data_IF_451358807087
#
_entry.id   IF_451358807087
#
_cell.length_a   1.000
_cell.length_b   1.000
_cell.length_c   1.000
_cell.angle_alpha   90.00
_cell.angle_beta   90.00
_cell.angle_gamma   90.00
#
_symmetry.space_group_name_H-M   'P 1'
#
loop_
_entity.id
_entity.type
_entity.pdbx_description
1 polymer ?
#
# COMPACT_ATOMS: atom_id res chain seq x y z
N UNK A 1 -13.02 14.23 -15.26
CA UNK A 1 -12.28 13.10 -14.50
C UNK A 1 -11.33 12.51 -14.89
N UNK A 2 -10.49 12.10 -14.20
CA UNK A 2 -9.20 11.48 -14.20
C UNK A 2 -8.80 10.09 -13.93
N UNK A 3 -7.81 9.27 -14.58
CA UNK A 3 -7.99 7.74 -14.36
C UNK A 3 -6.37 7.79 -13.99
N UNK A 4 -6.44 6.61 -13.51
CA UNK A 4 -4.97 6.29 -12.49
C UNK A 4 -3.67 5.81 -13.74
N UNK A 5 -2.77 6.34 -14.08
CA UNK A 5 -1.67 6.44 -15.08
C UNK A 5 -0.49 5.83 -14.55
N UNK A 6 -0.04 5.55 -13.44
CA UNK A 6 1.03 4.92 -13.07
C UNK A 6 0.82 4.56 -11.46
N UNK A 7 1.91 3.52 -11.30
CA UNK A 7 1.49 3.07 -9.59
C UNK A 7 2.73 2.61 -9.31
N UNK A 8 3.52 3.07 -8.01
CA UNK A 8 5.18 3.17 -8.20
C UNK A 8 5.00 2.73 -6.63
N UNK A 9 5.29 1.58 -6.45
CA UNK A 9 5.82 0.64 -5.26
C UNK A 9 7.18 1.07 -4.90
N UNK A 10 7.44 1.43 -3.95
CA UNK A 10 8.88 1.58 -2.85
C UNK A 10 9.13 0.89 -1.91
N UNK A 11 9.84 0.50 -1.53
CA UNK A 11 10.20 -0.48 0.02
C UNK A 11 11.50 -0.04 0.65
N UNK A 12 11.01 1.28 1.66
CA UNK A 12 12.07 2.27 2.02
C UNK A 12 12.18 1.11 3.84
N UNK A 13 13.44 1.18 4.03
CA UNK A 13 13.74 0.74 5.71
C UNK A 13 13.85 1.90 6.50
N UNK A 14 13.18 2.25 7.37
CA UNK A 14 13.21 3.28 8.57
C UNK A 14 13.64 2.66 9.57
N UNK A 15 15.11 3.43 9.74
CA UNK A 15 15.29 2.86 12.11
C UNK A 15 14.40 4.18 12.53
N UNK A 16 13.50 3.50 13.74
CA UNK A 16 12.84 4.10 14.73
C UNK A 16 14.25 5.41 14.67
N UNK A 17 13.66 6.56 15.25
CA UNK A 17 14.46 7.80 16.04
C UNK A 17 14.88 7.19 17.63
N UNK A 18 13.88 6.48 18.17
CA UNK A 18 13.96 5.68 19.07
C UNK A 18 13.45 4.33 19.56
N UNK A 19 14.67 3.34 19.69
CA UNK A 19 14.44 2.10 19.70
C UNK A 19 13.29 1.63 20.60
N UNK A 20 12.56 0.60 20.14
CA UNK A 20 11.14 0.31 21.02
C UNK A 20 10.92 -1.19 21.22
N UNK A 21 10.62 -2.02 21.98
CA UNK A 21 10.30 -2.80 21.76
C UNK A 21 9.03 -3.29 22.50
N UNK A 22 8.63 -4.71 22.30
CA UNK A 22 7.35 -5.58 23.01
C UNK A 22 7.86 -6.21 23.59
N UNK A 23 7.23 -7.57 23.96
CA UNK A 23 7.07 -8.62 24.16
C UNK A 23 8.05 -9.75 23.95
N UNK A 24 8.12 -9.45 22.71
CA UNK A 24 8.37 -10.43 21.98
C UNK A 24 9.50 -10.05 20.78
N UNK A 25 9.83 -8.54 20.59
CA UNK A 25 10.88 -8.46 19.87
C UNK A 25 10.83 -6.85 19.64
N UNK A 26 12.59 -6.36 19.32
CA UNK A 26 13.24 -5.22 19.89
C UNK A 26 12.26 -4.40 18.29
N UNK A 27 12.29 -3.39 18.16
CA UNK A 27 12.24 -2.50 16.78
C UNK A 27 12.89 -1.56 16.20
N UNK A 28 14.18 -2.51 15.59
CA UNK A 28 14.95 -2.09 15.29
C UNK A 28 15.39 -1.41 13.82
N UNK A 29 14.22 -1.84 12.52
CA UNK A 29 14.28 -1.52 11.58
C UNK A 29 12.39 -1.29 11.45
N UNK A 30 12.06 -0.43 10.31
CA UNK A 30 10.63 -0.30 10.12
C UNK A 30 10.98 -0.59 8.83
N UNK A 31 10.09 -1.55 8.04
CA UNK A 31 10.41 -1.66 6.57
C UNK A 31 8.75 -0.94 6.41
N UNK A 32 8.87 0.11 5.43
CA UNK A 32 7.94 0.45 4.71
C UNK A 32 7.70 0.74 3.29
N UNK A 33 6.90 -0.30 2.84
CA UNK A 33 6.25 0.18 1.85
C UNK A 33 5.22 1.18 1.29
N UNK A 34 5.54 1.55 0.05
CA UNK A 34 5.19 3.18 -0.46
C UNK A 34 4.50 2.89 -1.30
N UNK A 35 3.84 3.47 -1.83
CA UNK A 35 2.80 3.63 -2.95
C UNK A 35 2.36 4.99 -3.41
N UNK A 36 2.83 5.16 -4.33
CA UNK A 36 2.88 6.51 -5.06
C UNK A 36 1.84 6.18 -6.70
N UNK A 37 0.52 7.25 -6.29
CA UNK A 37 -0.36 6.63 -7.73
C UNK A 37 -0.58 8.06 -8.35
N UNK A 38 -0.16 8.09 -9.95
CA UNK A 38 -0.35 9.09 -10.45
C UNK A 38 -1.06 9.14 -11.28
N UNK A 39 -2.10 10.01 -11.64
CA UNK A 39 -3.22 10.61 -12.29
C UNK A 39 -2.69 10.80 -13.60
N UNK A 40 -3.22 10.53 -14.83
CA UNK A 40 -3.64 11.12 -15.94
C UNK A 40 -3.25 12.57 -16.04
N UNK A 41 -3.76 13.35 -15.44
CA UNK A 41 -3.70 15.31 -15.06
C UNK A 41 -2.73 15.29 -14.66
N UNK A 42 -1.60 14.83 -14.08
CA UNK A 42 -0.50 14.85 -13.39
C UNK A 42 -0.82 15.06 -11.48
N UNK A 43 -1.99 14.74 -11.52
CA UNK A 43 -1.71 14.95 -9.50
C UNK A 43 -1.62 13.68 -9.09
N UNK A 44 -1.40 13.25 -7.77
CA UNK A 44 -0.87 12.30 -6.71
C UNK A 44 -1.57 11.80 -5.88
N UNK A 45 -1.16 10.88 -5.25
CA UNK A 45 -1.33 10.38 -4.52
C UNK A 45 -1.02 9.56 -3.19
N UNK A 46 -0.13 9.25 -1.94
CA UNK A 46 0.59 8.70 -1.42
C UNK A 46 0.39 8.17 -0.48
N UNK A 47 0.42 7.03 -0.29
CA UNK A 47 -0.17 6.03 0.77
C UNK A 47 1.19 5.01 1.42
N UNK A 48 1.42 4.52 2.59
CA UNK A 48 2.37 3.68 2.77
C UNK A 48 1.69 2.61 3.95
N UNK A 49 2.09 1.41 3.90
CA UNK A 49 2.15 0.94 5.22
C UNK A 49 3.34 0.06 6.17
N UNK A 50 3.22 -0.41 7.16
CA UNK A 50 4.85 -0.59 7.65
C UNK A 50 4.86 -2.21 8.29
N UNK A 51 5.78 -2.82 8.29
CA UNK A 51 6.35 -3.95 9.32
C UNK A 51 7.30 -3.46 9.91
N UNK A 52 7.84 -4.65 11.14
CA UNK A 52 8.97 -4.38 11.98
C UNK A 52 9.44 -5.46 11.75
N UNK A 53 10.68 -5.77 10.66
CA UNK A 53 11.70 -5.98 10.30
C UNK A 53 11.40 -7.29 9.65
N UNK A 54 10.32 -7.87 9.62
CA UNK A 54 9.66 -8.82 8.83
C UNK A 54 8.62 -9.03 7.84
N UNK A 55 8.52 -9.25 7.03
CA UNK A 55 7.42 -9.65 5.65
C UNK A 55 7.23 -8.29 4.72
N UNK A 56 8.37 -6.95 5.22
CA UNK A 56 7.82 -5.76 4.26
C UNK A 56 7.88 -5.94 3.23
N UNK A 57 8.77 -7.23 2.43
CA UNK A 57 9.29 -7.55 0.83
C UNK A 57 7.84 -8.35 0.33
N UNK A 58 7.02 -9.23 1.20
CA UNK A 58 6.35 -9.98 0.95
C UNK A 58 4.60 -8.85 0.83
N UNK A 59 4.49 -7.77 1.38
CA UNK A 59 3.69 -6.72 1.36
C UNK A 59 4.49 -6.03 -0.18
N UNK A 60 5.23 -5.70 -0.61
CA UNK A 60 5.43 -5.25 -1.42
C UNK A 60 5.57 -6.09 -2.97
N UNK A 61 5.79 -7.63 -2.95
CA UNK A 61 5.17 -8.21 -3.54
C UNK A 61 3.91 -8.32 -3.78
N UNK A 62 3.26 -8.31 -3.07
CA UNK A 62 1.61 -8.65 -3.27
C UNK A 62 0.87 -7.18 -4.07
N UNK A 63 1.85 -5.62 -4.00
CA UNK A 63 1.03 -4.72 -4.53
C UNK A 63 1.41 -4.78 -5.82
N UNK A 64 3.38 -4.74 -5.56
CA UNK A 64 3.60 -4.75 -7.42
C UNK A 64 3.14 -5.58 -8.28
N UNK A 65 2.75 -7.05 -7.71
CA UNK A 65 2.62 -8.26 -8.76
C UNK A 65 1.20 -8.40 -8.96
N UNK A 66 0.18 -8.11 -7.84
CA UNK A 66 -0.69 -8.29 -8.00
C UNK A 66 -2.22 -7.03 -8.20
N UNK A 67 -1.62 -6.27 -7.05
CA UNK A 67 -2.51 -4.92 -7.09
C UNK A 67 -2.54 -3.94 -7.70
N UNK A 68 -1.03 -3.40 -7.86
CA UNK A 68 -1.13 -2.24 -8.95
C UNK A 68 -1.52 -2.70 -9.97
N UNK A 69 -0.95 -3.56 -10.81
CA UNK A 69 -1.42 -3.56 -12.38
C UNK A 69 -3.32 -3.36 -12.75
N UNK A 70 -4.12 -3.84 -10.92
CA UNK A 70 -5.53 -3.86 -11.18
C UNK A 70 -5.88 -2.61 -11.21
N UNK A 71 -5.22 -1.32 -10.69
CA UNK A 71 -5.46 -0.02 -10.61
C UNK A 71 -5.27 1.09 -11.73
N UNK A 72 -4.75 0.37 -13.11
CA UNK A 72 -4.09 1.53 -14.39
C UNK A 72 -5.33 1.52 -14.95
N UNK A 73 -5.89 2.53 -15.11
CA UNK A 73 -7.02 2.99 -15.75
C UNK A 73 -7.88 3.19 -14.62
N UNK A 74 -7.96 3.05 -13.54
CA UNK A 74 -9.23 3.30 -12.84
C UNK A 74 -9.43 4.41 -12.46
N UNK A 75 -10.64 4.57 -12.18
CA UNK A 75 -10.73 6.40 -11.92
C UNK A 75 -11.04 6.44 -9.94
N UNK A 76 -9.85 6.99 -9.89
CA UNK A 76 -9.40 7.22 -8.77
C UNK A 76 -10.44 7.73 -7.57
N UNK A 77 -11.79 8.33 -7.90
CA UNK A 77 -12.87 8.98 -7.09
C UNK A 77 -13.06 7.65 -6.50
N UNK A 78 -13.32 6.47 -7.05
CA UNK A 78 -14.21 5.71 -6.88
C UNK A 78 -13.64 4.47 -6.08
N UNK A 79 -12.99 5.04 -4.28
CA UNK A 79 -12.46 4.65 -3.51
C UNK A 79 -12.94 3.34 -2.97
N UNK A 80 -14.15 3.23 -2.47
CA UNK A 80 -14.62 2.04 -1.55
C UNK A 80 -14.83 1.56 -2.76
N UNK A 81 -15.15 1.46 -4.17
CA UNK A 81 -15.66 0.21 -5.06
C UNK A 81 -13.51 -0.70 -5.67
N UNK A 82 -12.84 0.29 -5.48
CA UNK A 82 -11.45 -0.22 -5.72
C UNK A 82 -10.93 -1.24 -4.75
N UNK A 83 -11.28 -0.78 -3.68
CA UNK A 83 -10.73 -0.95 -2.14
C UNK A 83 -11.86 -2.16 -2.14
N UNK A 84 -13.08 -2.77 -2.12
CA UNK A 84 -14.20 -4.17 -2.48
C UNK A 84 -13.50 -4.96 -3.59
N UNK A 85 -13.21 -4.75 -4.52
CA UNK A 85 -12.45 -5.44 -5.62
C UNK A 85 -11.34 -5.46 -5.30
N UNK A 86 -10.30 -4.80 -4.64
CA UNK A 86 -9.38 -5.47 -4.22
C UNK A 86 -9.02 -6.69 -3.26
N UNK A 87 -10.69 -6.10 -2.56
CA UNK A 87 -10.51 -7.37 -1.34
C UNK A 87 -11.11 -8.49 -1.94
N UNK A 88 -11.47 -8.40 -2.74
CA UNK A 88 -12.03 -10.02 -3.45
C UNK A 88 -11.20 -10.35 -4.25
N UNK A 89 -10.58 -9.99 -5.13
CA UNK A 89 -9.11 -10.62 -5.37
C UNK A 89 -8.15 -11.04 -5.10
N UNK A 90 -8.05 -10.66 -3.42
CA UNK A 90 -7.51 -11.23 -2.58
C UNK A 90 -7.77 -11.92 -1.51
N UNK A 91 -9.62 -12.78 -2.02
CA UNK A 91 -9.67 -13.53 -0.68
C UNK A 91 -8.95 -14.58 -0.53
N UNK A 92 -8.41 -15.18 -1.53
CA UNK A 92 -7.62 -16.11 -1.15
C UNK A 92 -6.30 -15.90 -0.21
N UNK A 93 -6.03 -14.61 0.82
CA UNK A 93 -5.31 -14.38 1.18
C UNK A 93 -5.62 -13.46 2.28
N UNK A 94 -7.18 -13.39 2.23
CA UNK A 94 -7.65 -12.36 3.59
C UNK A 94 -8.11 -14.11 4.39
N UNK A 95 -8.54 -13.25 5.24
CA UNK A 95 -8.20 -12.03 6.36
C UNK A 95 -6.65 -12.28 6.74
N UNK A 96 -5.57 -11.71 6.56
CA UNK A 96 -4.39 -11.49 6.98
C UNK A 96 -3.62 -10.43 6.81
N UNK A 97 -2.54 -9.91 8.00
CA UNK A 97 -1.60 -8.70 7.93
C UNK A 97 -1.12 -8.21 6.54
N UNK A 98 -0.31 -9.58 5.99
CA UNK A 98 -0.03 -9.39 4.80
C UNK A 98 -0.74 -8.32 3.52
N UNK A 99 -1.80 -9.06 3.66
CA UNK A 99 -2.95 -8.74 3.01
C UNK A 99 -3.54 -7.53 3.44
N UNK A 100 -3.67 -7.35 4.39
CA UNK A 100 -3.90 -5.61 5.07
C UNK A 100 -3.40 -4.37 4.83
N UNK A 101 -1.79 -5.15 5.28
CA UNK A 101 -1.22 -3.99 5.14
C UNK A 101 -1.06 -3.26 3.30
N UNK A 102 -1.25 -4.44 2.16
CA UNK A 102 -1.13 -4.04 1.17
C UNK A 102 -2.31 -3.45 0.82
N UNK A 103 -3.50 -3.46 1.26
CA UNK A 103 -4.70 -2.86 0.68
C UNK A 103 -4.49 -1.49 1.75
N UNK A 104 -4.42 -1.88 2.66
CA UNK A 104 -4.40 0.06 3.58
C UNK A 104 -3.05 1.33 2.69
N UNK A 105 -2.12 0.77 2.47
CA UNK A 105 -0.97 1.54 1.75
C UNK A 105 -1.88 2.01 0.34
N UNK A 106 -2.85 1.24 -0.61
CA UNK A 106 -3.32 1.64 -1.43
C UNK A 106 -4.26 2.55 -0.97
N UNK A 107 -5.38 2.04 -0.28
CA UNK A 107 -6.35 2.94 0.35
C UNK A 107 -5.54 4.45 0.56
N UNK A 108 -5.27 4.31 1.07
CA UNK A 108 -4.30 5.56 1.96
C UNK A 108 -3.86 6.68 1.16
N UNK A 109 -3.43 6.08 0.09
CA UNK A 109 -2.93 6.60 -1.40
C UNK A 109 -4.25 7.15 -1.91
N UNK A 110 -5.10 6.46 -2.60
CA UNK A 110 -6.25 7.15 -3.36
C UNK A 110 -7.16 8.08 -2.07
N UNK A 111 -6.89 8.11 -0.69
CA UNK A 111 -7.55 9.40 0.01
C UNK A 111 -7.08 10.20 0.17
N UNK A 112 -5.41 10.37 -0.03
CA UNK A 112 -4.34 11.44 0.09
C UNK A 112 -4.67 12.30 -1.08
N UNK A 113 -4.98 11.02 -2.63
CA UNK A 113 -5.04 12.01 -3.57
C UNK A 113 -7.01 12.88 -3.42
N UNK A 114 -7.79 11.93 -3.04
CA UNK A 114 -9.00 13.13 -2.68
C UNK A 114 -9.09 14.11 -1.72
N UNK A 115 -8.45 13.77 -0.85
CA UNK A 115 -7.77 14.88 -0.23
C UNK A 115 -7.08 16.34 -0.51
#
# INVERSE_FOLDING_TARGET
>A
MTTIRSVEILHVDLPPPVPRSDAIQSFVTQETPFVRIRMADGSEGTGYSYTIGTGGSSVVALLRDHLAPRLIGRDPARVEQIWRELLFATHATSVGAITSLALAAIDTALWDWRC
#
